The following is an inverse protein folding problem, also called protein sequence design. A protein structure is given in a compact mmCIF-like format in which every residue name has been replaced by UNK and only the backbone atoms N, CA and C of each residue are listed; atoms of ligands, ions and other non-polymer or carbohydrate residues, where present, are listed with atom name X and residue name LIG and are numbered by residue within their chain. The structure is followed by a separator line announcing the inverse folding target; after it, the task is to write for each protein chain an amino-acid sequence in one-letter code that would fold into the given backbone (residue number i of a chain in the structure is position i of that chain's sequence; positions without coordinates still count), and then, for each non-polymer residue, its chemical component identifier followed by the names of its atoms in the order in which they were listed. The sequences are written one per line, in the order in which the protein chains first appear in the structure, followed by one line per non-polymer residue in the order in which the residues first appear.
data_IF_668301085514
#
_entry.id   IF_668301085514
#
_cell.length_a   1.000
_cell.length_b   1.000
_cell.length_c   1.000
_cell.angle_alpha   90.00
_cell.angle_beta   90.00
_cell.angle_gamma   90.00
#
_symmetry.space_group_name_H-M   'P 1'
#
loop_
_entity.id
_entity.type
_entity.pdbx_description
1 polymer ?
#
# COMPACT_ATOMS: atom_id res chain seq x y z
N UNK A 1 -14.92 42.69 3.53
CA UNK A 1 -14.13 42.04 3.92
C UNK A 1 -14.32 40.58 3.90
N UNK A 2 -13.60 40.03 2.70
CA UNK A 2 -14.29 38.50 2.49
C UNK A 2 -12.91 37.84 3.52
N UNK A 3 -13.58 36.52 4.29
CA UNK A 3 -12.51 35.64 5.35
C UNK A 3 -13.55 34.22 4.96
N UNK A 4 -13.42 33.94 3.94
CA UNK A 4 -13.52 32.05 3.69
C UNK A 4 -12.45 31.53 4.31
N UNK A 5 -12.50 31.11 5.42
CA UNK A 5 -11.54 30.19 5.69
C UNK A 5 -12.00 28.89 5.30
N UNK A 6 -11.85 28.29 4.41
CA UNK A 6 -12.22 26.65 3.90
C UNK A 6 -11.12 25.79 4.61
N UNK A 7 -11.56 25.64 5.72
CA UNK A 7 -11.08 24.35 6.18
C UNK A 7 -11.65 23.06 5.38
N UNK A 8 -10.23 23.07 4.39
CA UNK A 8 -10.10 22.25 3.36
C UNK A 8 -9.82 20.37 4.19
N UNK A 9 -10.24 20.24 5.65
CA UNK A 9 -11.05 18.66 5.61
C UNK A 9 -10.88 17.62 4.33
N UNK A 10 -10.47 17.21 3.66
CA UNK A 10 -10.63 16.24 2.54
C UNK A 10 -11.36 15.23 2.80
N UNK A 11 -12.35 14.97 2.69
CA UNK A 11 -13.38 13.75 2.84
C UNK A 11 -12.82 13.06 2.25
N UNK A 12 -11.69 11.88 1.98
CA UNK A 12 -11.33 10.96 1.09
C UNK A 12 -12.22 9.74 1.43
N UNK A 13 -12.78 9.20 0.50
CA UNK A 13 -13.53 8.03 0.10
C UNK A 13 -12.75 6.87 0.10
N UNK A 14 -13.57 5.71 0.62
CA UNK A 14 -13.19 4.07 0.40
C UNK A 14 -12.39 3.77 -0.89
N UNK A 15 -13.50 4.49 -2.15
CA UNK A 15 -13.37 4.26 -3.46
C UNK A 15 -11.68 5.36 -3.97
N UNK A 16 -11.60 6.31 -3.32
CA UNK A 16 -10.41 6.87 -4.08
C UNK A 16 -9.35 6.25 -3.57
N UNK A 17 -9.34 5.88 -2.21
CA UNK A 17 -8.19 4.97 -1.11
C UNK A 17 -8.29 3.85 -2.14
N UNK A 18 -9.25 2.73 -2.14
CA UNK A 18 -8.79 1.89 -3.09
C UNK A 18 -8.55 1.89 -4.25
N UNK A 19 -9.03 2.81 -5.30
CA UNK A 19 -8.05 3.64 -6.53
C UNK A 19 -7.24 3.60 -6.57
N UNK A 20 -6.54 4.48 -5.77
CA UNK A 20 -4.78 4.81 -5.43
C UNK A 20 -3.89 3.83 -5.15
N UNK A 21 -4.41 2.78 -4.51
CA UNK A 21 -3.48 1.94 -3.70
C UNK A 21 -3.97 0.94 -5.06
N UNK A 22 -4.83 0.45 -5.99
CA UNK A 22 -4.67 -0.29 -6.90
C UNK A 22 -3.85 0.11 -8.44
N UNK A 23 -4.08 1.20 -8.40
CA UNK A 23 -3.21 1.98 -9.47
C UNK A 23 -1.38 2.37 -9.05
N UNK A 24 -1.19 2.81 -7.78
CA UNK A 24 -0.01 3.02 -7.88
C UNK A 24 0.62 2.32 -6.88
N UNK A 25 0.40 1.32 -6.41
CA UNK A 25 0.40 0.23 -6.15
C UNK A 25 0.91 0.37 -4.36
N UNK A 26 0.88 -0.22 -3.35
CA UNK A 26 1.49 0.01 -2.05
C UNK A 26 2.49 -1.48 -1.24
N UNK A 27 3.48 -0.95 -0.76
CA UNK A 27 4.56 -2.23 -0.56
C UNK A 27 4.36 -2.26 1.27
N UNK A 28 3.46 -3.46 1.81
CA UNK A 28 3.65 -3.36 3.11
C UNK A 28 4.76 -4.19 3.59
N UNK A 29 5.26 -3.73 4.35
CA UNK A 29 6.82 -4.29 5.03
C UNK A 29 6.29 -4.77 6.40
N UNK A 30 6.49 -5.96 7.15
CA UNK A 30 6.14 -6.56 8.40
C UNK A 30 6.80 -7.87 8.38
N UNK A 31 6.52 -7.90 10.06
CA UNK A 31 7.37 -9.17 10.90
C UNK A 31 6.56 -9.78 11.46
N UNK A 32 7.05 -11.73 11.24
CA UNK A 32 5.79 -12.19 11.63
C UNK A 32 7.09 -13.51 12.72
N UNK A 33 6.65 -13.23 13.76
CA UNK A 33 7.54 -14.67 14.96
C UNK A 33 6.78 -15.53 15.12
N UNK A 34 7.38 -16.57 14.70
CA UNK A 34 6.27 -17.84 14.89
C UNK A 34 6.99 -18.16 16.40
N UNK A 35 6.22 -18.70 17.67
CA UNK A 35 6.92 -19.15 18.80
C UNK A 35 6.24 -20.18 19.44
N UNK A 36 6.71 -21.18 20.05
CA UNK A 36 6.57 -22.22 20.59
C UNK A 36 6.91 -22.19 22.05
N UNK A 37 5.94 -22.91 22.74
CA UNK A 37 5.46 -22.69 24.65
C UNK A 37 6.55 -21.52 25.08
N UNK A 38 6.43 -20.25 24.49
CA UNK A 38 7.08 -19.20 25.18
C UNK A 38 8.58 -19.12 24.34
N UNK A 39 8.79 -19.32 23.55
CA UNK A 39 10.32 -19.82 22.36
C UNK A 39 10.02 -18.78 21.28
N UNK A 40 10.29 -18.15 20.96
CA UNK A 40 10.57 -17.47 19.58
C UNK A 40 11.42 -18.17 18.81
N UNK A 41 10.72 -19.24 17.54
CA UNK A 41 11.64 -20.16 16.98
C UNK A 41 12.02 -19.84 15.56
N UNK A 42 11.10 -18.68 15.17
CA UNK A 42 10.98 -18.15 13.89
C UNK A 42 11.13 -17.02 13.35
N UNK A 43 11.70 -16.53 13.05
CA UNK A 43 11.46 -14.84 12.50
C UNK A 43 11.01 -14.97 10.78
N UNK A 44 10.51 -14.50 10.40
CA UNK A 44 10.03 -13.98 8.94
C UNK A 44 10.14 -12.57 8.62
N UNK A 45 10.75 -12.02 8.02
CA UNK A 45 10.38 -10.75 7.81
C UNK A 45 9.61 -11.02 6.07
N UNK A 46 8.76 -9.81 6.12
CA UNK A 46 7.49 -9.61 4.99
C UNK A 46 7.18 -8.51 4.53
N UNK A 47 7.68 -8.43 2.73
CA UNK A 47 7.60 -7.53 1.72
C UNK A 47 6.66 -7.98 0.92
N UNK A 48 5.67 -7.45 0.95
CA UNK A 48 4.00 -7.33 -0.09
C UNK A 48 3.68 -6.06 -1.11
N UNK A 49 3.99 -5.91 -2.00
CA UNK A 49 3.38 -5.09 -2.80
C UNK A 49 1.99 -5.59 -3.13
N UNK A 50 0.91 -4.70 -2.70
CA UNK A 50 -0.61 -4.48 -3.54
C UNK A 50 -0.66 -3.74 -4.55
N UNK A 51 -1.16 -4.20 -5.66
CA UNK A 51 -0.87 -3.36 -7.19
C UNK A 51 -2.54 -3.98 -7.71
N UNK A 52 -2.92 -3.15 -8.35
CA UNK A 52 -3.51 -3.83 -9.52
C UNK A 52 -2.68 -5.30 -10.65
N UNK A 53 -3.62 -6.37 -11.02
CA UNK A 53 -3.23 -6.96 -12.08
C UNK A 53 -2.53 -6.69 -13.30
N UNK A 54 -3.27 -5.10 -13.94
CA UNK A 54 -2.67 -4.85 -14.81
C UNK A 54 -0.98 -4.18 -14.61
N UNK A 55 -0.68 -3.35 -13.61
CA UNK A 55 0.16 -2.76 -12.85
C UNK A 55 1.50 -3.64 -12.98
N UNK A 56 1.19 -4.87 -11.98
CA UNK A 56 1.82 -6.16 -11.67
C UNK A 56 2.11 -7.02 -13.00
N UNK A 57 1.12 -6.81 -13.93
CA UNK A 57 1.63 -7.59 -15.32
C UNK A 57 2.96 -6.45 -15.86
N UNK A 58 2.41 -5.50 -15.80
CA UNK A 58 3.36 -4.50 -16.78
C UNK A 58 4.60 -4.68 -16.08
N UNK A 59 4.83 -5.07 -14.67
CA UNK A 59 6.18 -4.66 -13.94
C UNK A 59 6.84 -6.12 -14.38
N UNK A 60 6.13 -7.08 -14.38
CA UNK A 60 6.92 -8.60 -15.20
C UNK A 60 7.12 -8.30 -16.05
N UNK A 61 6.89 -7.88 -17.27
CA UNK A 61 7.19 -7.62 -18.57
C UNK A 61 8.17 -7.08 -18.74
N UNK A 62 9.00 -6.13 -17.45
CA UNK A 62 10.25 -5.18 -18.28
C UNK A 62 10.05 -4.09 -18.64
N UNK A 63 8.66 -4.48 -18.64
CA UNK A 63 8.34 -2.33 -19.23
C UNK A 63 8.92 -1.12 -18.49
N UNK A 64 8.97 -0.12 -18.74
CA UNK A 64 9.32 0.39 -17.43
C UNK A 64 7.87 1.20 -17.35
N UNK A 65 7.56 1.04 -15.88
CA UNK A 65 6.71 1.93 -14.96
C UNK A 65 6.91 3.63 -15.77
N UNK A 66 6.32 4.30 -16.75
CA UNK A 66 6.91 5.70 -16.56
C UNK A 66 5.92 6.17 -15.56
N UNK A 67 6.76 6.90 -14.82
CA UNK A 67 6.08 7.65 -13.54
C UNK A 67 5.62 9.05 -13.56
#
# INVERSE_FOLDING_TARGET
MHNNVIDRSKDITMLELLDRVLNKGVILSGDIIISVADIDLVYVGVKLLLSSVETMEQLKSGKPIIL
#
